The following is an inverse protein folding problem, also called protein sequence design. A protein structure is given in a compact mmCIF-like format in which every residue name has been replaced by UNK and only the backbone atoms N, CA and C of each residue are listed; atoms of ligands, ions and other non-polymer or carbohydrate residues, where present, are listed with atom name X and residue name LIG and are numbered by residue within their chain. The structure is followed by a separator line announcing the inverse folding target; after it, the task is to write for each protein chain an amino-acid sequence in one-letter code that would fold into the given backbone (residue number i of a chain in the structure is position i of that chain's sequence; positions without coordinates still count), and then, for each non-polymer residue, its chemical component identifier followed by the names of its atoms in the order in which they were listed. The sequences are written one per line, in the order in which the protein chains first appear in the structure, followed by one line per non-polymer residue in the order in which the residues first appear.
data_IF_261482933998
#
_entry.id   IF_261482933998
#
_cell.length_a   1.000
_cell.length_b   1.000
_cell.length_c   1.000
_cell.angle_alpha   90.00
_cell.angle_beta   90.00
_cell.angle_gamma   90.00
#
_symmetry.space_group_name_H-M   'P 1'
#
loop_
_entity.id
_entity.type
_entity.pdbx_description
1 polymer ?
#
# COMPACT_ATOMS: atom_id res chain seq x y z
N UNK A 1 5.13 8.84 14.60
CA UNK A 1 5.05 7.65 14.73
C UNK A 1 4.25 7.22 13.21
N UNK A 2 4.78 5.90 12.49
CA UNK A 2 4.40 5.62 10.95
C UNK A 2 2.80 5.52 11.30
N UNK A 3 2.39 5.70 9.41
CA UNK A 3 1.12 5.77 9.20
C UNK A 3 0.54 4.52 9.75
N UNK A 4 0.91 3.58 9.70
CA UNK A 4 0.00 1.87 9.98
C UNK A 4 0.42 1.75 11.07
N UNK A 5 1.28 2.18 11.85
CA UNK A 5 1.05 2.07 13.55
C UNK A 5 0.06 3.16 14.13
N UNK A 6 -0.20 4.00 13.58
CA UNK A 6 -1.38 4.76 14.13
C UNK A 6 -2.63 4.00 13.34
N UNK A 7 -2.65 3.68 12.62
CA UNK A 7 -4.07 3.26 12.82
C UNK A 7 -4.36 1.65 13.79
N UNK A 8 -3.02 0.98 13.13
CA UNK A 8 -2.79 -0.36 13.93
C UNK A 8 -3.27 0.07 15.85
N UNK A 9 -2.94 0.98 15.78
CA UNK A 9 -3.48 1.26 17.46
C UNK A 9 -4.60 1.92 17.49
N UNK A 10 -5.29 2.30 16.71
CA UNK A 10 -6.47 3.53 16.65
C UNK A 10 -7.39 1.97 16.42
N UNK A 11 -7.06 1.21 15.76
CA UNK A 11 -8.09 -0.36 15.76
C UNK A 11 -7.30 -1.60 16.12
N UNK A 12 -7.20 -1.70 17.46
CA UNK A 12 -6.35 -2.95 17.87
C UNK A 12 -6.91 -4.44 17.66
N UNK A 13 -8.38 -4.60 16.98
CA UNK A 13 -8.66 -5.63 16.76
C UNK A 13 -8.96 -5.93 15.26
N UNK A 14 -8.12 -4.97 14.57
CA UNK A 14 -8.11 -5.08 12.96
C UNK A 14 -6.76 -5.70 12.69
N UNK A 15 -6.27 -6.84 11.73
CA UNK A 15 -5.64 -7.39 11.31
C UNK A 15 -5.43 -6.76 10.01
N UNK A 16 -4.22 -6.38 9.81
CA UNK A 16 -3.30 -6.00 8.40
C UNK A 16 -2.85 -6.92 8.05
N UNK A 17 -3.09 -7.44 6.98
CA UNK A 17 -2.70 -8.58 5.85
C UNK A 17 -2.72 -7.80 4.70
N UNK A 18 -0.63 -7.81 4.47
CA UNK A 18 -0.03 -7.13 3.44
C UNK A 18 -0.01 -8.32 2.49
N UNK A 19 -0.48 -8.28 1.48
CA UNK A 19 0.22 -8.99 0.35
C UNK A 19 0.54 -8.63 -0.77
N UNK A 20 1.79 -8.76 -1.58
CA UNK A 20 2.99 -8.46 -2.50
C UNK A 20 2.24 -9.37 -3.23
N UNK A 21 1.78 -9.19 -4.82
CA UNK A 21 1.42 -10.34 -5.67
C UNK A 21 1.45 -8.95 -7.23
N UNK A 22 1.69 -10.05 -8.16
CA UNK A 22 1.27 -9.22 -9.69
C UNK A 22 0.04 -8.13 -9.76
N UNK A 23 0.16 -7.47 -10.51
CA UNK A 23 -1.99 -6.52 -10.83
C UNK A 23 -2.82 -7.71 -10.81
N UNK A 24 -2.41 -8.88 -11.87
CA UNK A 24 -3.57 -9.66 -12.02
C UNK A 24 -4.58 -10.31 -10.64
N UNK A 25 -3.20 -10.76 -9.96
CA UNK A 25 -3.16 -12.00 -8.54
C UNK A 25 -3.86 -10.57 -7.48
N UNK A 26 -3.97 -9.53 -7.38
CA UNK A 26 -3.91 -8.21 -6.67
C UNK A 26 -5.57 -8.34 -7.04
N UNK A 27 -5.83 -7.77 -8.12
CA UNK A 27 -7.61 -7.58 -8.98
C UNK A 27 -7.89 -8.84 -8.76
N UNK A 28 -7.84 -9.95 -8.36
CA UNK A 28 -8.38 -11.30 -8.29
C UNK A 28 -8.64 -11.64 -7.08
N UNK A 29 -7.53 -11.39 -6.02
CA UNK A 29 -8.09 -11.51 -4.66
C UNK A 29 -8.72 -10.09 -4.44
N UNK A 30 -8.94 -9.04 -4.91
CA UNK A 30 -9.83 -7.87 -4.46
C UNK A 30 -10.88 -8.11 -4.82
N UNK A 31 -11.39 -8.98 -6.29
CA UNK A 31 -12.60 -9.39 -6.57
C UNK A 31 -13.37 -10.03 -5.72
N UNK A 32 -12.57 -11.57 -5.14
CA UNK A 32 -12.75 -12.31 -4.38
C UNK A 32 -12.68 -11.61 -3.11
N UNK A 33 -12.58 -10.72 -2.80
CA UNK A 33 -13.01 -9.92 -1.46
C UNK A 33 -11.73 -10.54 -0.12
N UNK A 34 -10.74 -11.26 -0.88
CA UNK A 34 -9.58 -12.06 -0.15
C UNK A 34 -8.64 -10.58 0.50
N UNK A 35 -8.66 -9.44 0.08
CA UNK A 35 -7.88 -8.54 0.46
C UNK A 35 -8.53 -7.08 0.11
N UNK A 36 -8.80 -6.54 0.71
CA UNK A 36 -9.28 -4.72 0.98
C UNK A 36 -8.48 -4.10 0.43
N UNK A 37 -7.15 -3.88 0.56
CA UNK A 37 -6.20 -2.92 -0.75
C UNK A 37 -5.44 -3.39 -1.13
N UNK A 38 -4.79 -3.31 -2.37
CA UNK A 38 -3.74 -4.22 -3.17
C UNK A 38 -2.82 -2.82 -3.36
N UNK A 39 -1.63 -3.38 -3.80
CA UNK A 39 -0.84 -1.99 -3.89
C UNK A 39 0.21 -2.80 -5.22
N UNK A 40 0.23 -1.63 -6.26
CA UNK A 40 0.91 -2.61 -7.88
C UNK A 40 1.23 -1.33 -8.43
N UNK A 41 2.43 -1.64 -8.92
CA UNK A 41 3.48 -0.48 -9.60
C UNK A 41 2.73 0.40 -10.72
N UNK A 42 3.16 1.38 -10.58
CA UNK A 42 2.17 2.64 -11.35
C UNK A 42 2.50 2.21 -12.76
N UNK A 43 2.20 1.16 -13.47
CA UNK A 43 2.27 1.24 -14.92
C UNK A 43 1.17 0.14 -14.95
N UNK A 44 0.35 -0.23 -14.05
CA UNK A 44 -0.84 -0.84 -14.08
C UNK A 44 -2.34 0.10 -14.69
N UNK A 45 -2.82 -0.08 -15.11
CA UNK A 45 -4.49 0.60 -15.37
C UNK A 45 -5.28 0.38 -14.52
N UNK A 46 -5.41 1.77 -13.49
CA UNK A 46 -6.45 0.96 -12.95
C UNK A 46 -7.73 0.82 -13.45
N UNK A 47 -8.70 0.08 -13.23
CA UNK A 47 -9.88 0.16 -14.10
C UNK A 47 -11.24 0.96 -12.99
N UNK A 48 -10.69 1.92 -13.74
CA UNK A 48 -11.39 3.60 -13.06
C UNK A 48 -13.15 3.38 -12.36
N UNK A 49 -13.80 2.33 -13.11
CA UNK A 49 -15.04 2.33 -13.29
C UNK A 49 -15.25 1.58 -11.24
N UNK A 50 -14.32 0.52 -11.02
CA UNK A 50 -14.99 -0.83 -10.24
C UNK A 50 -13.91 -0.05 -8.92
N UNK A 51 -12.58 0.53 -8.98
CA UNK A 51 -11.51 0.42 -8.04
C UNK A 51 -11.23 2.10 -7.73
N UNK A 52 -11.12 2.95 -6.50
CA UNK A 52 -10.82 3.63 -6.06
C UNK A 52 -9.30 3.76 -6.35
N UNK A 53 -8.34 4.48 -6.49
CA UNK A 53 -6.76 4.57 -6.78
C UNK A 53 -6.32 5.93 -6.07
N UNK A 54 -5.39 5.47 -5.38
CA UNK A 54 -4.50 6.47 -4.51
C UNK A 54 -2.71 6.22 -5.13
N UNK A 55 -2.19 7.17 -5.89
CA UNK A 55 -1.02 7.01 -6.64
C UNK A 55 -0.05 7.85 -5.04
N UNK A 56 0.95 6.58 -4.65
CA UNK A 56 1.95 6.91 -3.78
C UNK A 56 3.16 6.88 -4.09
N UNK A 57 4.22 7.83 -3.87
CA UNK A 57 5.71 7.23 -4.44
C UNK A 57 5.96 6.23 -3.01
N UNK A 58 6.36 5.15 -3.62
CA UNK A 58 7.71 4.00 -2.46
C UNK A 58 8.92 4.43 -2.66
N UNK A 59 9.64 4.26 -1.49
CA UNK A 59 11.23 4.08 -1.89
C UNK A 59 11.61 2.34 -1.76
N UNK A 60 12.13 2.18 -2.69
CA UNK A 60 12.77 0.75 -2.47
C UNK A 60 13.39 1.03 -0.82
N UNK A 61 13.47 0.10 -0.13
CA UNK A 61 14.15 0.14 1.02
C UNK A 61 15.54 -1.09 0.96
N UNK A 62 16.54 -1.19 1.23
CA UNK A 62 17.32 -2.12 1.81
C UNK A 62 16.64 -2.94 2.86
N UNK A 63 16.70 -4.27 2.23
CA UNK A 63 16.52 -5.09 3.50
C UNK A 63 17.65 -5.59 3.85
N UNK A 64 17.33 -5.61 5.46
CA UNK A 64 18.98 -6.37 6.37
C UNK A 64 18.39 -6.93 6.77
N UNK A 65 19.26 -8.14 6.59
CA UNK A 65 19.43 -9.25 7.25
C UNK A 65 20.26 -9.54 8.22
N UNK A 66 19.71 -8.79 9.63
CA UNK A 66 21.07 -9.00 10.80
C UNK A 66 21.66 -10.34 10.99
N UNK A 67 20.94 -11.52 10.80
CA UNK A 67 21.32 -12.78 10.95
C UNK A 67 22.35 -12.93 10.12
N UNK A 68 22.42 -12.88 9.02
CA UNK A 68 23.41 -13.21 7.93
C UNK A 68 24.38 -11.60 7.95
N UNK A 69 24.68 -10.93 8.31
CA UNK A 69 25.30 -9.42 7.71
C UNK A 69 25.12 -8.79 6.76
N UNK A 70 24.49 -9.11 6.58
CA UNK A 70 24.45 -8.59 4.99
C UNK A 70 23.01 -7.76 4.59
N UNK A 71 23.08 -6.81 3.61
CA UNK A 71 22.28 -5.88 3.48
C UNK A 71 22.24 -5.76 2.06
N UNK A 72 20.84 -6.50 1.41
CA UNK A 72 19.92 -6.27 0.41
C UNK A 72 19.52 -5.04 0.09
N UNK A 73 20.41 -4.60 -1.37
CA UNK A 73 20.13 -3.35 -1.81
C UNK A 73 19.08 -3.53 -3.25
N UNK A 74 18.06 -2.64 -3.73
CA UNK A 74 17.19 -2.66 -4.14
C UNK A 74 17.97 -2.23 -5.56
N UNK A 75 17.61 -3.68 -6.70
CA UNK A 75 18.83 -3.10 -7.88
C UNK A 75 18.68 -1.70 -8.53
N UNK A 76 17.41 -1.46 -8.64
CA UNK A 76 17.43 0.39 -8.39
C UNK A 76 16.56 0.95 -7.46
N UNK A 77 17.60 2.24 -7.06
CA UNK A 77 17.28 2.61 -5.68
C UNK A 77 16.26 3.94 -5.73
N UNK A 78 15.63 4.23 -7.14
CA UNK A 78 15.14 5.28 -7.49
C UNK A 78 13.69 4.89 -7.14
N UNK A 79 12.80 5.87 -6.42
CA UNK A 79 11.74 6.21 -5.62
C UNK A 79 10.64 5.66 -6.97
N UNK A 80 9.94 4.23 -7.00
CA UNK A 80 8.83 4.08 -7.65
C UNK A 80 7.41 4.52 -7.20
N UNK A 81 6.66 4.77 -8.19
CA UNK A 81 5.50 5.09 -8.06
C UNK A 81 4.57 3.93 -7.93
N UNK A 82 3.99 3.32 -6.84
CA UNK A 82 2.85 2.39 -6.34
C UNK A 82 1.58 3.03 -6.19
N UNK A 83 0.77 2.12 -6.93
CA UNK A 83 -0.94 2.67 -7.10
C UNK A 83 -1.45 1.57 -5.95
N UNK A 84 -1.77 2.12 -4.88
CA UNK A 84 -3.04 1.84 -3.94
C UNK A 84 -4.43 1.78 -4.37
N UNK A 85 -4.91 0.71 -4.24
CA UNK A 85 -5.68 0.46 -4.90
C UNK A 85 -6.94 -0.43 -4.30
N UNK A 86 -8.15 0.05 -3.81
CA UNK A 86 -9.04 -0.81 -2.93
C UNK A 86 -10.82 -0.52 -3.99
N UNK A 87 -11.85 -1.59 -3.42
CA UNK A 87 -13.21 -1.42 -4.50
C UNK A 87 -13.71 -0.15 -3.99
N UNK A 88 -14.35 0.91 -5.05
CA UNK A 88 -14.96 2.04 -4.48
C UNK A 88 -16.57 1.50 -3.83
N UNK A 89 -17.27 0.66 -3.96
CA UNK A 89 -18.22 0.13 -3.05
C UNK A 89 -18.11 -0.78 -2.00
N UNK A 90 -16.98 -0.20 -1.17
CA UNK A 90 -17.03 -1.11 0.28
C UNK A 90 -18.16 -0.56 1.25
N UNK A 91 -18.85 -2.01 1.78
CA UNK A 91 -19.45 -1.59 2.53
C UNK A 91 -18.67 -2.13 4.46
N UNK A 92 -17.11 -1.88 4.02
CA UNK A 92 -16.38 -2.15 5.13
C UNK A 92 -16.06 -1.20 6.01
N UNK A 93 -16.40 -0.31 7.30
CA UNK A 93 -16.32 0.84 7.45
C UNK A 93 -14.28 1.46 7.91
N UNK A 94 -13.88 -0.02 8.10
CA UNK A 94 -12.59 0.38 8.36
C UNK A 94 -11.67 0.06 6.83
N UNK A 95 -12.23 -0.35 5.81
CA UNK A 95 -11.53 0.23 4.66
C UNK A 95 -11.84 1.61 4.36
N UNK A 96 -12.59 2.36 4.57
CA UNK A 96 -13.34 3.69 4.41
C UNK A 96 -11.92 4.58 4.95
N UNK A 97 -12.30 3.93 6.81
CA UNK A 97 -11.20 4.60 7.73
C UNK A 97 -10.09 4.84 7.00
N UNK A 98 -9.39 3.38 6.54
CA UNK A 98 -8.22 3.48 6.52
C UNK A 98 -8.12 4.39 4.79
N UNK A 99 -8.88 4.52 4.11
CA UNK A 99 -8.96 5.22 2.66
C UNK A 99 -8.49 6.35 3.10
N UNK A 100 -9.29 6.86 4.37
CA UNK A 100 -9.52 8.26 4.35
C UNK A 100 -8.54 8.91 5.09
N UNK A 101 -7.75 7.89 5.48
CA UNK A 101 -6.24 7.84 6.47
C UNK A 101 -5.27 8.16 5.12
N UNK A 102 -5.39 7.34 4.66
CA UNK A 102 -4.11 7.56 2.88
C UNK A 102 -4.69 8.49 2.54
N UNK A 103 -5.31 9.03 1.78
CA UNK A 103 -5.89 10.24 1.39
C UNK A 103 -5.51 11.51 2.42
N UNK A 104 -5.66 11.57 2.96
CA UNK A 104 -5.42 12.85 4.52
C UNK A 104 -3.91 12.92 4.87
N UNK A 105 -3.08 11.94 4.06
CA UNK A 105 -1.71 11.94 4.16
C UNK A 105 -1.16 11.61 3.07
N UNK A 106 -1.15 12.09 2.14
CA UNK A 106 -0.78 11.53 0.66
C UNK A 106 0.37 12.71 0.45
N UNK A 107 0.20 13.82 0.98
CA UNK A 107 1.38 14.69 0.79
C UNK A 107 2.57 14.54 1.74
N UNK A 108 2.55 14.18 2.74
CA UNK A 108 3.43 13.50 4.14
C UNK A 108 3.79 12.19 3.57
N UNK A 109 3.17 11.08 2.68
CA UNK A 109 3.64 9.76 2.37
C UNK A 109 4.54 10.36 1.02
N UNK A 110 4.46 11.29 0.25
CA UNK A 110 5.28 11.29 -0.43
C UNK A 110 6.33 12.54 -0.64
N UNK A 111 6.35 13.40 0.55
CA UNK A 111 7.19 14.30 1.16
C UNK A 111 8.58 13.38 1.92
N UNK A 112 8.53 11.77 2.45
CA UNK A 112 9.67 10.61 2.65
C UNK A 112 10.54 10.95 1.61
N UNK A 113 10.67 11.68 0.76
CA UNK A 113 11.13 11.95 -0.65
C UNK A 113 12.47 12.76 -0.78
N UNK A 114 12.70 13.45 0.20
CA UNK A 114 13.21 14.48 0.01
C UNK A 114 14.62 14.70 1.40
N UNK A 115 14.47 13.82 1.18
CA UNK A 115 15.67 13.35 2.64
C UNK A 115 16.56 12.44 1.91
#
# INVERSE_FOLDING_TARGET
MPLLEKFSKANPNCQLHFLFGNTEDIYDKLNKKRIDFGFIENNASANGDTYNCLIISTKQHSIICEQAGCTIEPLNPSGSQTAVVWKKASSNALVNSFSDLLLSNQAAINAEYVK
#
